data_IF_020396670001
#
_entry.id   IF_020396670001
#
_cell.length_a   1.000
_cell.length_b   1.000
_cell.length_c   1.000
_cell.angle_alpha   90.00
_cell.angle_beta   90.00
_cell.angle_gamma   90.00
#
_symmetry.space_group_name_H-M   'P 1'
#
loop_
_entity.id
_entity.type
_entity.pdbx_description
1 polymer ?
#
# COMPACT_ATOMS: atom_id res chain seq x y z
N UNK A 1 -1.89 51.93 65.16
CA UNK A 1 -1.01 51.97 63.81
C UNK A 1 -0.17 50.88 62.88
N UNK A 2 -0.22 50.07 63.61
CA UNK A 2 0.28 48.77 63.19
C UNK A 2 -0.42 47.83 62.31
N UNK A 3 -2.15 48.12 62.42
CA UNK A 3 -2.96 47.21 60.71
C UNK A 3 -3.03 47.90 59.66
N UNK A 4 -2.68 49.46 59.66
CA UNK A 4 -2.50 49.95 58.02
C UNK A 4 -1.27 49.83 57.94
N UNK A 5 -0.15 49.24 58.21
CA UNK A 5 1.37 48.62 57.49
C UNK A 5 1.21 47.30 56.65
N UNK A 6 0.15 46.63 57.62
CA UNK A 6 0.23 45.33 57.10
C UNK A 6 -0.86 45.34 55.35
N UNK A 7 -1.87 46.38 55.39
CA UNK A 7 -3.14 45.72 54.78
C UNK A 7 -2.11 47.17 52.96
N UNK A 8 -0.62 47.73 53.31
CA UNK A 8 -0.54 48.33 52.45
C UNK A 8 0.99 47.22 52.02
N UNK A 9 0.85 46.32 52.27
CA UNK A 9 2.23 45.44 52.61
C UNK A 9 1.89 44.70 51.72
N UNK A 10 0.37 44.38 52.10
CA UNK A 10 -0.12 43.28 51.08
C UNK A 10 -0.88 43.35 49.69
N UNK A 11 -1.47 44.84 49.51
CA UNK A 11 -1.54 45.87 47.87
C UNK A 11 -0.83 45.66 47.35
N UNK A 12 0.86 45.66 47.56
CA UNK A 12 2.43 45.79 46.77
C UNK A 12 2.30 44.80 46.65
N UNK A 13 2.13 43.57 47.12
CA UNK A 13 2.20 42.25 46.55
C UNK A 13 1.22 41.63 45.46
N UNK A 14 0.28 42.14 45.76
CA UNK A 14 -0.80 41.90 44.44
C UNK A 14 -0.31 42.97 43.09
N UNK A 15 0.31 43.73 43.43
CA UNK A 15 0.39 44.76 42.40
C UNK A 15 1.66 44.21 41.81
N UNK A 16 2.77 43.64 42.13
CA UNK A 16 4.11 42.63 41.80
C UNK A 16 3.59 41.43 41.48
N UNK A 17 2.63 41.00 42.18
CA UNK A 17 2.14 39.72 40.93
C UNK A 17 1.60 39.79 40.02
N UNK A 18 0.46 40.63 39.99
CA UNK A 18 -0.02 41.36 38.73
C UNK A 18 0.35 41.96 37.23
N UNK A 19 2.03 42.42 37.86
CA UNK A 19 3.09 43.06 36.57
C UNK A 19 3.30 41.65 36.38
N UNK A 20 3.67 40.55 37.66
CA UNK A 20 4.42 39.80 36.81
C UNK A 20 3.90 38.53 35.81
N UNK A 21 2.57 38.74 35.96
CA UNK A 21 1.20 37.90 34.87
C UNK A 21 1.48 38.19 34.05
N UNK A 22 1.47 40.10 33.73
CA UNK A 22 1.50 40.52 32.42
C UNK A 22 2.63 40.13 31.52
N UNK A 23 3.53 39.50 32.06
CA UNK A 23 4.71 39.68 31.34
C UNK A 23 4.68 38.43 30.80
N UNK A 24 4.05 37.37 31.07
CA UNK A 24 3.79 36.03 30.00
C UNK A 24 2.91 35.60 29.23
N UNK A 25 2.53 36.92 28.94
CA UNK A 25 1.08 37.41 28.06
C UNK A 25 1.55 38.01 26.81
N UNK A 26 3.10 38.58 26.83
CA UNK A 26 3.58 38.90 25.56
C UNK A 26 3.77 37.92 24.62
N UNK A 27 2.87 37.42 23.93
CA UNK A 27 2.81 36.48 23.06
C UNK A 27 3.84 37.15 21.97
N UNK A 28 5.35 37.38 21.58
CA UNK A 28 5.72 37.86 20.69
C UNK A 28 5.97 37.00 19.70
N UNK A 29 5.78 36.68 19.00
CA UNK A 29 6.08 36.05 17.39
C UNK A 29 7.46 36.01 17.56
N UNK A 30 8.07 35.06 18.17
CA UNK A 30 9.43 34.64 17.93
C UNK A 30 9.40 34.11 16.57
N UNK A 31 10.08 35.41 15.65
CA UNK A 31 10.60 34.54 14.39
C UNK A 31 12.09 34.28 14.54
N UNK A 32 12.19 32.70 14.71
CA UNK A 32 13.29 32.36 14.77
C UNK A 32 13.79 32.46 12.97
N UNK A 33 14.94 33.61 13.18
CA UNK A 33 16.18 33.44 12.35
C UNK A 33 17.27 32.34 12.47
N UNK A 34 17.73 31.47 11.59
CA UNK A 34 18.49 30.62 11.62
C UNK A 34 19.39 31.47 11.02
N UNK A 35 20.51 31.75 11.77
CA UNK A 35 22.04 32.11 10.65
C UNK A 35 22.62 31.38 9.96
N UNK A 36 22.64 31.45 8.97
CA UNK A 36 23.60 30.73 8.16
C UNK A 36 24.93 31.25 7.70
N UNK A 37 26.10 30.78 8.01
CA UNK A 37 27.35 31.13 7.87
C UNK A 37 27.39 31.52 6.57
N UNK A 38 27.50 32.88 6.57
CA UNK A 38 28.34 33.26 5.00
C UNK A 38 26.80 34.20 4.16
N UNK A 39 25.40 34.00 4.82
CA UNK A 39 24.45 34.27 4.41
C UNK A 39 23.72 35.46 5.71
N UNK A 40 23.19 36.76 5.09
CA UNK A 40 22.24 37.32 6.45
C UNK A 40 21.43 36.34 6.27
N UNK A 41 20.98 36.32 7.75
CA UNK A 41 19.54 35.70 8.11
C UNK A 41 18.48 35.05 7.06
N UNK A 42 18.44 33.99 6.97
CA UNK A 42 17.21 33.51 5.96
C UNK A 42 16.20 33.79 6.58
N UNK A 43 15.22 34.77 6.37
CA UNK A 43 13.81 34.62 6.85
C UNK A 43 12.77 32.87 6.24
N UNK A 44 12.76 32.38 6.96
CA UNK A 44 12.04 31.39 6.85
C UNK A 44 10.50 31.41 6.19
N UNK A 45 10.75 31.54 4.97
CA UNK A 45 9.27 32.19 4.32
C UNK A 45 7.88 31.61 4.62
N UNK A 46 8.32 30.17 4.76
CA UNK A 46 6.70 29.72 4.78
C UNK A 46 7.38 28.13 5.87
N UNK A 47 7.41 28.11 7.08
CA UNK A 47 7.53 27.09 7.88
C UNK A 47 6.95 25.62 7.60
N UNK A 48 6.07 25.78 6.64
CA UNK A 48 5.19 24.33 6.24
C UNK A 48 5.89 23.43 5.32
N UNK A 49 6.42 24.59 4.56
CA UNK A 49 7.66 24.00 3.58
C UNK A 49 8.84 23.20 4.15
N UNK A 50 9.52 23.74 5.26
CA UNK A 50 10.21 23.30 5.89
C UNK A 50 9.94 22.08 7.07
N UNK A 51 8.71 22.06 7.31
CA UNK A 51 8.14 21.00 8.05
C UNK A 51 7.90 19.24 7.02
N UNK A 52 7.28 20.19 5.57
CA UNK A 52 7.30 19.03 4.50
C UNK A 52 8.83 18.37 4.20
N UNK A 53 10.13 19.58 4.12
CA UNK A 53 11.29 18.81 3.76
C UNK A 53 12.08 17.67 4.73
N UNK A 54 12.06 18.64 6.10
CA UNK A 54 11.86 17.43 7.05
C UNK A 54 11.54 15.99 7.48
N UNK A 55 10.54 16.10 7.04
CA UNK A 55 9.12 15.39 6.16
C UNK A 55 10.32 13.80 5.55
N UNK A 56 10.82 14.69 4.40
CA UNK A 56 11.20 14.15 3.54
C UNK A 56 12.68 13.51 3.84
N UNK A 57 13.04 13.97 4.85
CA UNK A 57 14.58 13.56 5.00
C UNK A 57 14.66 12.91 6.16
N UNK A 58 13.65 12.60 6.85
CA UNK A 58 13.54 11.75 8.26
C UNK A 58 12.66 10.41 7.38
N UNK A 59 11.81 10.36 5.96
CA UNK A 59 11.40 9.30 5.48
C UNK A 59 12.93 8.78 4.62
N UNK A 60 14.03 9.68 3.82
CA UNK A 60 14.53 9.32 3.39
C UNK A 60 15.78 8.27 4.70
N UNK A 61 15.75 8.62 5.96
CA UNK A 61 16.22 7.97 6.83
C UNK A 61 15.34 6.54 7.11
N UNK A 62 14.62 6.53 6.65
CA UNK A 62 13.89 5.18 7.30
C UNK A 62 12.90 5.88 8.89
N UNK A 63 13.25 7.04 9.57
CA UNK A 63 12.41 7.11 10.47
C UNK A 63 10.53 7.74 10.03
N UNK A 64 9.98 6.74 9.94
CA UNK A 64 8.81 7.15 9.51
C UNK A 64 8.00 7.27 10.46
N UNK A 65 8.09 7.51 12.00
CA UNK A 65 7.63 8.11 13.02
C UNK A 65 7.83 9.60 12.68
N UNK A 66 8.85 10.06 12.75
CA UNK A 66 9.64 11.17 12.84
C UNK A 66 9.16 12.26 11.71
N UNK A 67 9.10 11.49 10.25
CA UNK A 67 8.52 11.94 9.08
C UNK A 67 7.24 11.78 9.27
N UNK A 68 5.75 11.00 9.70
CA UNK A 68 4.81 11.55 9.96
C UNK A 68 4.09 12.79 10.56
N UNK A 69 5.33 12.76 11.67
CA UNK A 69 5.13 13.88 12.61
C UNK A 69 4.56 15.17 11.77
N UNK A 70 6.00 14.87 11.33
CA UNK A 70 6.49 16.71 9.87
C UNK A 70 5.29 16.85 9.02
N UNK A 71 5.24 15.68 8.12
CA UNK A 71 4.04 15.55 7.19
C UNK A 71 2.85 16.52 8.29
N UNK A 72 2.23 15.79 9.36
CA UNK A 72 1.34 16.69 9.96
C UNK A 72 1.39 17.62 9.90
N UNK A 73 2.54 18.44 10.96
CA UNK A 73 2.58 19.62 10.51
C UNK A 73 2.30 20.18 9.35
N UNK A 74 3.15 19.86 8.38
CA UNK A 74 3.53 20.86 7.09
C UNK A 74 2.06 20.45 6.52
N UNK A 75 0.94 19.79 6.66
CA UNK A 75 -0.25 19.41 6.51
C UNK A 75 -1.30 20.77 6.66
N UNK A 76 -1.48 21.40 7.81
CA UNK A 76 -2.33 22.63 8.24
C UNK A 76 -2.01 23.80 7.26
N UNK A 77 -1.18 23.67 6.52
CA UNK A 77 -1.39 24.66 5.55
C UNK A 77 -1.88 24.30 4.10
N UNK A 78 -2.99 24.78 3.70
CA UNK A 78 -3.83 24.01 2.74
C UNK A 78 -2.92 23.97 1.10
N UNK A 79 -1.95 24.27 0.99
CA UNK A 79 -1.44 24.30 -0.54
C UNK A 79 -0.48 23.13 -0.33
N UNK A 80 0.15 22.90 1.03
CA UNK A 80 0.70 21.57 1.35
C UNK A 80 -0.05 20.30 1.83
N UNK A 81 -1.08 20.78 2.25
CA UNK A 81 -2.17 19.55 2.68
C UNK A 81 -1.84 18.24 1.72
N UNK A 82 -2.26 17.75 0.45
CA UNK A 82 -2.48 16.88 0.18
C UNK A 82 -1.09 15.73 -0.61
N UNK A 83 0.03 17.07 -0.76
CA UNK A 83 1.33 16.29 -1.09
C UNK A 83 1.72 15.64 0.37
N UNK A 84 1.47 16.30 2.00
CA UNK A 84 2.10 16.19 2.69
C UNK A 84 0.63 14.41 3.37
N UNK A 85 -0.27 14.68 2.89
CA UNK A 85 -0.93 13.82 3.05
C UNK A 85 -0.86 12.62 2.29
N UNK A 86 0.01 12.30 1.43
CA UNK A 86 0.15 11.23 0.43
C UNK A 86 1.60 10.70 1.28
N UNK A 87 2.18 11.85 1.54
CA UNK A 87 3.80 11.00 1.79
C UNK A 87 3.19 10.49 3.79
N UNK A 88 1.97 11.31 4.50
CA UNK A 88 2.03 10.94 5.64
C UNK A 88 1.25 8.84 5.46
N UNK A 89 0.43 9.15 4.35
CA UNK A 89 -0.30 7.54 3.83
C UNK A 89 1.22 6.40 3.73
N UNK A 90 1.71 7.06 2.86
CA UNK A 90 3.19 6.13 2.79
C UNK A 90 3.97 5.75 4.09
N UNK A 91 4.00 7.17 4.86
CA UNK A 91 4.54 6.54 6.08
C UNK A 91 4.07 5.02 7.02
N UNK A 92 2.40 5.25 7.18
CA UNK A 92 1.43 4.37 7.65
C UNK A 92 1.74 2.95 7.06
N UNK A 93 1.90 2.75 5.86
CA UNK A 93 2.24 1.93 4.97
C UNK A 93 3.63 0.92 5.05
N UNK A 94 4.49 1.70 5.04
CA UNK A 94 6.12 1.50 6.12
C UNK A 94 6.07 1.43 7.31
N UNK A 95 5.35 1.38 7.90
CA UNK A 95 4.86 1.39 9.54
C UNK A 95 4.27 0.37 9.62
N UNK A 96 3.74 -0.53 8.70
CA UNK A 96 2.85 -1.48 8.43
C UNK A 96 1.33 -1.53 9.00
N UNK A 97 1.02 0.12 9.29
CA UNK A 97 -0.02 0.33 9.90
C UNK A 97 -1.32 0.55 8.97
N UNK A 98 -1.83 -0.34 8.49
CA UNK A 98 -2.53 -0.58 7.21
C UNK A 98 -3.83 -0.22 7.52
N UNK A 99 -4.87 -0.12 8.61
CA UNK A 99 -6.18 0.45 9.31
C UNK A 99 -6.16 1.73 9.08
N UNK A 100 -4.45 2.05 8.93
CA UNK A 100 -4.27 4.22 9.53
C UNK A 100 -4.04 4.44 7.74
N UNK A 101 -3.50 3.49 6.81
CA UNK A 101 -3.26 3.61 5.32
C UNK A 101 -4.44 3.85 4.58
N UNK A 102 -4.98 3.03 4.78
CA UNK A 102 -6.47 2.12 3.87
C UNK A 102 -7.17 3.29 3.51
N UNK A 103 -8.00 3.86 4.30
CA UNK A 103 -8.78 5.11 4.47
C UNK A 103 -7.99 6.38 3.51
N UNK A 104 -6.88 6.68 4.21
CA UNK A 104 -6.27 7.89 3.18
C UNK A 104 -5.75 7.22 1.80
N UNK A 105 -5.35 6.06 1.42
CA UNK A 105 -5.26 5.59 0.10
C UNK A 105 -6.46 5.86 -0.90
N UNK A 106 -7.66 5.42 -0.11
CA UNK A 106 -9.26 5.80 -0.44
C UNK A 106 -9.25 6.95 -0.96
N UNK A 107 -9.30 7.68 0.43
CA UNK A 107 -9.65 9.08 -0.38
C UNK A 107 -8.46 9.87 -1.55
N UNK A 108 -7.18 9.48 -1.50
CA UNK A 108 -6.41 10.00 -2.12
C UNK A 108 -6.66 9.21 -4.00
N UNK A 109 -7.18 8.39 -4.14
CA UNK A 109 -8.03 7.53 -4.89
C UNK A 109 -9.01 8.35 -5.75
N UNK A 110 -10.01 8.52 -4.75
CA UNK A 110 -11.24 9.56 -4.46
C UNK A 110 -11.15 10.81 -5.79
N UNK A 111 -9.72 11.37 -5.22
CA UNK A 111 -9.65 12.70 -6.00
C UNK A 111 -8.76 12.39 -7.20
N UNK A 112 -8.10 11.64 -7.39
CA UNK A 112 -7.01 10.68 -8.80
C UNK A 112 -7.81 9.13 -8.76
N UNK A 113 -9.06 9.39 -9.51
CA UNK A 113 -9.50 7.83 -9.64
C UNK A 113 -8.67 7.19 -10.49
N UNK A 114 -8.15 7.32 -11.35
CA UNK A 114 -7.36 6.19 -12.64
C UNK A 114 -6.01 6.62 -12.65
N UNK A 115 -5.25 7.01 -11.07
CA UNK A 115 -3.68 7.01 -10.29
C UNK A 115 -3.72 5.55 -9.90
N UNK A 116 -2.80 5.06 -11.14
CA UNK A 116 -2.53 3.50 -10.96
C UNK A 116 -1.61 2.99 -9.68
N UNK A 117 -0.83 4.11 -9.78
CA UNK A 117 0.54 4.06 -8.49
C UNK A 117 -0.46 3.81 -7.40
N UNK A 118 -1.69 4.59 -7.23
CA UNK A 118 -2.16 4.43 -6.12
C UNK A 118 -3.30 3.26 -5.64
N UNK A 119 -3.86 3.13 -6.56
CA UNK A 119 -4.73 1.86 -7.60
C UNK A 119 -3.77 0.67 -6.88
N UNK A 120 -2.36 0.31 -6.94
CA UNK A 120 -1.69 -0.74 -6.76
C UNK A 120 -1.22 -0.76 -5.42
N UNK A 121 -0.96 0.93 -4.53
CA UNK A 121 -0.51 0.95 -3.27
C UNK A 121 -1.91 0.48 -2.58
N UNK A 122 -3.47 0.65 -3.09
CA UNK A 122 -4.59 -0.13 -2.36
C UNK A 122 -4.52 -1.26 -2.52
N UNK A 123 -3.92 -1.76 -3.52
CA UNK A 123 -3.88 -3.58 -3.53
C UNK A 123 -2.92 -4.10 -2.88
N UNK A 124 -1.89 -3.56 -2.56
CA UNK A 124 -0.64 -3.62 -1.57
C UNK A 124 -1.46 -4.03 -0.62
N UNK A 125 -2.07 -2.73 0.41
CA UNK A 125 -2.39 -2.71 1.50
C UNK A 125 -3.85 -3.52 1.66
N UNK A 126 -4.48 -4.06 0.76
CA UNK A 126 -5.59 -4.96 0.75
C UNK A 126 -4.99 -6.17 0.88
N UNK A 127 -3.60 -7.06 0.25
CA UNK A 127 -3.24 -7.69 0.42
C UNK A 127 -2.53 -7.93 1.66
N UNK A 128 -1.93 -7.28 2.86
CA UNK A 128 -1.23 -7.24 3.47
C UNK A 128 -2.25 -7.63 4.89
N UNK A 129 -3.52 -6.87 4.78
CA UNK A 129 -4.80 -7.55 5.25
C UNK A 129 -5.58 -8.58 4.74
N UNK A 130 -5.05 -9.24 4.31
CA UNK A 130 -5.27 -10.50 3.82
C UNK A 130 -6.88 -10.74 3.22
N UNK A 131 -7.14 -9.35 2.55
CA UNK A 131 -8.20 -9.67 1.90
C UNK A 131 -8.17 -9.38 0.23
N UNK A 132 -7.67 -10.68 -0.25
CA UNK A 132 -7.77 -11.17 -1.63
C UNK A 132 -8.59 -10.81 -2.10
N UNK A 133 -9.53 -10.83 -2.13
CA UNK A 133 -11.11 -10.49 -3.00
C UNK A 133 -10.32 -9.13 -3.32
N UNK A 134 -10.61 -8.54 -3.02
CA UNK A 134 -10.34 -6.88 -3.30
C UNK A 134 -9.01 -6.50 -3.94
N UNK A 135 -7.71 -6.86 -2.98
CA UNK A 135 -6.63 -7.09 -3.90
C UNK A 135 -6.39 -7.79 -5.37
N UNK A 136 -6.98 -8.85 -5.39
CA UNK A 136 -6.81 -9.42 -6.82
C UNK A 136 -7.83 -8.80 -7.73
N UNK A 137 -9.12 -8.09 -7.62
CA UNK A 137 -9.36 -7.49 -8.49
C UNK A 137 -9.00 -6.48 -8.85
N UNK A 138 -7.84 -5.61 -8.02
CA UNK A 138 -7.40 -4.38 -8.58
C UNK A 138 -6.31 -4.50 -9.57
N UNK A 139 -5.11 -5.72 -9.22
CA UNK A 139 -4.37 -6.41 -9.96
C UNK A 139 -4.58 -6.84 -11.08
N UNK A 140 -5.92 -7.69 -11.28
CA UNK A 140 -6.35 -8.05 -12.41
C UNK A 140 -6.33 -6.44 -13.24
N UNK A 141 -7.27 -5.94 -12.75
CA UNK A 141 -7.61 -4.76 -13.55
C UNK A 141 -6.10 -3.55 -14.43
N UNK A 142 -5.55 -3.69 -13.28
CA UNK A 142 -3.86 -3.15 -13.92
C UNK A 142 -3.13 -4.14 -14.62
N UNK A 143 -3.04 -5.34 -14.27
CA UNK A 143 -2.13 -6.33 -15.36
C UNK A 143 -3.33 -6.09 -17.14
N UNK A 144 -4.84 -6.00 -16.86
CA UNK A 144 -5.04 -5.49 -18.04
C UNK A 144 -4.98 -4.41 -18.97
N UNK A 145 -4.51 -3.35 -18.46
CA UNK A 145 -4.13 -1.92 -18.55
C UNK A 145 -2.45 -2.11 -18.86
N UNK A 146 -1.77 -2.92 -18.17
CA UNK A 146 -0.28 -2.83 -18.11
C UNK A 146 -0.03 -4.44 -17.77
N UNK A 147 -0.06 -5.55 -19.26
CA UNK A 147 0.08 -6.49 -18.67
C UNK A 147 1.88 -6.90 -18.62
N UNK A 148 2.51 -5.79 -18.96
CA UNK A 148 3.95 -6.40 -18.71
C UNK A 148 4.76 -5.61 -17.21
N UNK A 149 3.64 -4.96 -16.71
CA UNK A 149 4.45 -4.00 -15.50
C UNK A 149 5.03 -5.31 -14.78
N UNK A 150 6.59 -5.22 -14.26
CA UNK A 150 6.71 -5.52 -13.22
C UNK A 150 6.51 -5.89 -12.01
N UNK A 151 6.16 -4.46 -11.14
CA UNK A 151 5.94 -4.15 -9.72
C UNK A 151 4.65 -5.13 -9.77
N UNK A 152 3.44 -5.28 -10.86
CA UNK A 152 2.10 -5.78 -10.39
C UNK A 152 2.35 -7.10 -10.82
N UNK A 153 3.12 -7.61 -11.86
CA UNK A 153 3.19 -9.16 -11.96
C UNK A 153 4.18 -9.61 -10.76
N UNK A 154 4.72 -8.73 -9.88
CA UNK A 154 5.13 -9.59 -9.08
C UNK A 154 4.64 -9.31 -7.67
N UNK A 155 3.79 -8.64 -7.67
CA UNK A 155 2.70 -8.26 -6.13
C UNK A 155 1.57 -9.04 -6.26
N UNK A 156 1.30 -9.18 -7.70
CA UNK A 156 -0.33 -9.95 -7.79
C UNK A 156 0.44 -11.62 -7.99
N UNK A 157 1.94 -12.35 -7.90
CA UNK A 157 2.40 -13.49 -7.81
C UNK A 157 2.72 -13.84 -6.42
N UNK A 158 3.07 -12.40 -5.57
CA UNK A 158 3.47 -12.50 -4.18
C UNK A 158 1.78 -12.77 -3.53
N UNK A 159 0.46 -12.00 -3.67
CA UNK A 159 -0.68 -12.30 -3.42
C UNK A 159 -1.20 -13.70 -3.78
N UNK A 160 -0.91 -14.23 -4.94
CA UNK A 160 -1.75 -15.97 -5.28
C UNK A 160 -0.90 -16.86 -4.69
N UNK A 161 0.64 -16.74 -4.31
CA UNK A 161 1.30 -17.20 -3.42
C UNK A 161 0.74 -17.71 -2.32
N UNK A 162 0.08 -16.59 -1.75
CA UNK A 162 -0.27 -17.11 -0.41
C UNK A 162 -1.67 -17.61 -0.18
N UNK A 163 -2.28 -18.08 -1.19
CA UNK A 163 -3.55 -18.75 -1.29
C UNK A 163 -2.73 -20.56 -1.19
N UNK A 164 -2.58 -20.81 -0.22
CA UNK A 164 -2.34 -22.50 0.36
C UNK A 164 -3.40 -23.07 0.30
N UNK A 165 -4.44 -23.41 0.49
CA UNK A 165 -5.39 -23.95 1.13
C UNK A 165 -6.72 -24.52 -0.07
N UNK A 166 -6.97 -24.02 -1.22
CA UNK A 166 -7.83 -24.36 -2.35
C UNK A 166 -7.25 -23.97 -3.57
N UNK A 167 -7.07 -24.92 -3.89
CA UNK A 167 -6.45 -25.23 -5.54
C UNK A 167 -7.91 -25.35 -6.04
N UNK A 168 -8.48 -23.71 -6.23
CA UNK A 168 -9.01 -24.05 -7.42
C UNK A 168 -8.58 -23.21 -9.00
N UNK A 169 -8.62 -24.72 -9.81
CA UNK A 169 -8.21 -24.46 -11.10
C UNK A 169 -7.80 -23.26 -11.69
N UNK A 170 -8.79 -22.46 -11.12
CA UNK A 170 -8.61 -20.54 -11.86
C UNK A 170 -7.65 -19.75 -11.16
N UNK A 171 -7.03 -20.21 -9.93
CA UNK A 171 -6.10 -19.38 -9.49
C UNK A 171 -4.83 -19.84 -9.77
N UNK A 172 -4.72 -21.31 -9.60
CA UNK A 172 -3.70 -21.96 -10.33
C UNK A 172 -3.29 -21.63 -11.81
N UNK A 173 -4.63 -21.77 -12.48
CA UNK A 173 -3.77 -20.67 -14.00
C UNK A 173 -3.24 -19.58 -14.13
N UNK A 174 -4.07 -18.54 -13.31
CA UNK A 174 -3.89 -16.55 -12.96
C UNK A 174 -2.40 -17.06 -12.66
N UNK A 175 -1.88 -17.56 -11.64
CA UNK A 175 -0.29 -17.83 -10.76
C UNK A 175 0.74 -18.48 -12.24
N UNK A 176 0.30 -19.13 -12.78
CA UNK A 176 1.28 -20.22 -14.17
C UNK A 176 1.02 -18.70 -14.82
N UNK A 177 -0.19 -17.90 -15.42
CA UNK A 177 -0.11 -17.13 -16.55
C UNK A 177 1.04 -15.88 -16.18
N UNK A 178 0.78 -15.42 -14.70
CA UNK A 178 1.56 -14.24 -14.56
C UNK A 178 3.16 -14.76 -14.32
N UNK A 179 3.53 -15.79 -14.01
CA UNK A 179 4.78 -16.26 -13.90
C UNK A 179 4.96 -16.43 -15.15
N UNK A 180 4.43 -16.95 -15.90
CA UNK A 180 5.29 -17.14 -17.85
C UNK A 180 5.31 -15.60 -17.92
N UNK A 181 4.57 -14.66 -18.19
CA UNK A 181 4.44 -13.52 -18.31
C UNK A 181 5.99 -12.42 -17.76
N UNK A 182 5.92 -12.97 -16.21
CA UNK A 182 7.00 -12.13 -15.80
C UNK A 182 8.46 -12.86 -15.67
N UNK A 183 8.35 -14.02 -16.32
CA UNK A 183 9.62 -14.59 -16.70
C UNK A 183 10.25 -14.25 -18.30
N UNK A 184 9.43 -14.44 -18.85
CA UNK A 184 9.58 -14.00 -20.69
C UNK A 184 9.75 -12.55 -20.72
N UNK A 185 9.38 -11.69 -19.95
CA UNK A 185 9.47 -10.23 -19.86
C UNK A 185 10.96 -9.70 -19.18
N UNK A 186 10.74 -10.40 -17.77
CA UNK A 186 12.37 -10.07 -16.79
C UNK A 186 12.82 -11.83 -16.72
N UNK A 187 13.63 -12.16 -17.79
CA UNK A 187 14.39 -13.07 -17.51
C UNK A 187 15.26 -13.14 -15.97
N UNK A 188 16.00 -12.33 -16.19
CA UNK A 188 17.13 -12.23 -14.89
C UNK A 188 16.31 -11.49 -13.64
N UNK A 189 14.71 -11.57 -13.32
CA UNK A 189 14.56 -11.23 -12.13
C UNK A 189 14.69 -12.19 -11.20
N UNK A 190 15.38 -11.58 -9.73
CA UNK A 190 15.51 -12.37 -8.72
C UNK A 190 14.45 -13.13 -8.27
N UNK A 191 12.97 -12.63 -8.06
CA UNK A 191 12.17 -12.76 -7.64
C UNK A 191 11.57 -13.90 -7.97
N UNK A 192 11.68 -14.48 -9.35
CA UNK A 192 11.53 -15.76 -10.00
C UNK A 192 11.53 -17.14 -8.87
N UNK A 193 13.25 -17.06 -8.61
CA UNK A 193 13.63 -18.15 -7.76
C UNK A 193 12.41 -18.68 -6.72
N UNK A 194 11.53 -17.53 -6.25
CA UNK A 194 11.10 -17.39 -4.96
C UNK A 194 9.76 -18.21 -5.40
N UNK A 195 8.85 -17.90 -6.28
CA UNK A 195 8.04 -18.70 -7.04
C UNK A 195 8.44 -20.19 -7.71
N UNK A 196 9.41 -20.19 -8.11
CA UNK A 196 9.84 -21.28 -9.09
C UNK A 196 8.95 -23.06 -8.47
N UNK A 197 9.16 -22.83 -7.18
CA UNK A 197 8.65 -24.27 -6.59
C UNK A 197 7.40 -24.46 -6.31
N UNK A 198 6.88 -23.44 -6.64
CA UNK A 198 5.29 -23.05 -6.20
C UNK A 198 4.66 -23.49 -7.59
N UNK A 199 5.47 -23.09 -9.05
CA UNK A 199 5.11 -22.70 -10.68
C UNK A 199 5.64 -24.51 -10.63
N UNK A 200 6.56 -24.91 -10.27
CA UNK A 200 6.63 -26.91 -10.72
C UNK A 200 5.65 -27.39 -10.59
N UNK A 201 4.85 -27.09 -8.62
CA UNK A 201 4.06 -27.66 -8.36
C UNK A 201 2.73 -28.15 -8.94
N UNK A 202 2.42 -26.13 -9.47
CA UNK A 202 1.31 -26.09 -10.40
C UNK A 202 1.03 -26.54 -11.37
N UNK A 203 2.33 -26.85 -12.31
CA UNK A 203 2.56 -27.42 -13.94
C UNK A 203 2.16 -28.93 -14.03
N UNK A 204 2.46 -29.46 -12.60
CA UNK A 204 3.00 -31.46 -12.57
C UNK A 204 0.98 -31.03 -11.77
N UNK A 205 0.72 -30.99 -11.40
CA UNK A 205 -0.61 -30.64 -11.11
C UNK A 205 -2.13 -30.37 -12.46
N UNK A 206 -1.45 -29.80 -13.78
CA UNK A 206 -1.99 -29.20 -14.72
C UNK A 206 -1.93 -30.37 -15.34
N UNK A 207 -0.96 -30.90 -15.63
CA UNK A 207 -0.17 -31.66 -16.29
C UNK A 207 -1.20 -33.30 -16.14
N UNK A 208 -1.66 -33.40 -14.93
CA UNK A 208 -1.85 -34.70 -14.54
C UNK A 208 -3.54 -34.62 -14.68
N UNK A 209 -3.81 -33.38 -14.35
CA UNK A 209 -5.64 -32.89 -14.62
C UNK A 209 -5.72 -33.44 -16.57
N UNK A 210 -5.11 -32.48 -17.11
CA UNK A 210 -4.92 -32.74 -18.68
C UNK A 210 -5.15 -34.20 -18.99
N UNK A 211 -4.14 -35.02 -18.23
CA UNK A 211 -4.06 -36.79 -18.66
C UNK A 211 -5.54 -37.67 -18.39
N UNK A 212 -6.00 -37.03 -17.09
CA UNK A 212 -6.82 -37.61 -17.06
C UNK A 212 -7.98 -37.41 -17.85
N UNK A 213 -8.31 -35.97 -17.88
CA UNK A 213 -9.35 -35.30 -18.99
C UNK A 213 -9.15 -36.11 -20.40
N UNK A 214 -8.26 -36.40 -20.81
CA UNK A 214 -7.95 -37.45 -22.38
C UNK A 214 -8.16 -38.72 -21.82
N UNK A 215 -8.09 -39.32 -20.97
CA UNK A 215 -8.35 -40.84 -20.67
C UNK A 215 -9.96 -40.95 -20.14
N UNK A 216 -10.53 -39.97 -19.93
CA UNK A 216 -12.00 -39.62 -19.92
C UNK A 216 -12.50 -40.19 -21.02
N UNK A 217 -11.92 -38.57 -22.26
CA UNK A 217 -12.22 -38.90 -23.35
C UNK A 217 -12.17 -39.92 -24.25
N UNK A 218 -11.14 -40.54 -24.43
CA UNK A 218 -10.82 -41.50 -25.27
C UNK A 218 -11.58 -42.89 -24.74
N UNK A 219 -11.67 -42.74 -23.28
CA UNK A 219 -13.18 -44.34 -22.62
C UNK A 219 -14.68 -43.74 -23.36
N UNK A 220 -14.69 -42.81 -23.49
CA UNK A 220 -15.91 -42.30 -24.03
C UNK A 220 -16.46 -42.22 -25.00
N UNK A 221 -15.08 -41.93 -26.40
CA UNK A 221 -15.29 -42.74 -27.56
C UNK A 221 -15.41 -43.94 -27.87
N UNK A 222 -14.39 -44.87 -27.14
CA UNK A 222 -14.47 -46.83 -26.89
C UNK A 222 -15.65 -47.10 -26.74
N UNK A 223 -16.29 -46.49 -25.57
CA UNK A 223 -17.54 -47.03 -25.44
C UNK A 223 -18.65 -47.03 -26.50
N UNK A 224 -18.85 -45.49 -27.37
CA UNK A 224 -19.75 -45.29 -28.79
C UNK A 224 -19.55 -46.50 -29.37
N UNK A 225 -17.98 -46.11 -30.00
CA UNK A 225 -18.05 -47.42 -30.91
C UNK A 225 -18.12 -49.07 -30.43
N UNK A 226 -18.25 -49.23 -29.61
CA UNK A 226 -18.60 -50.61 -29.02
C UNK A 226 -19.97 -50.59 -28.68
N UNK A 227 -20.81 -49.17 -28.89
CA UNK A 227 -22.62 -49.70 -28.43
C UNK A 227 -23.01 -49.41 -30.14
N UNK A 228 -22.17 -48.62 -31.59
CA UNK A 228 -22.17 -48.44 -32.38
C UNK A 228 -21.99 -50.14 -33.24
N UNK A 229 -21.11 -50.75 -33.07
CA UNK A 229 -20.70 -52.39 -33.94
C UNK A 229 -21.79 -53.28 -33.17
N UNK A 230 -22.76 -53.10 -31.47
CA UNK A 230 -23.47 -53.71 -31.61
C UNK A 230 -24.72 -53.78 -32.02
N UNK A 231 -25.17 -52.23 -32.25
CA UNK A 231 -26.33 -52.58 -32.82
C UNK A 231 -26.15 -52.41 -34.67
N UNK A 232 -25.08 -52.37 -35.51
CA UNK A 232 -24.91 -52.94 -36.67
C UNK A 232 -24.57 -54.39 -36.48
N UNK A 233 -24.38 -55.00 -35.58
CA UNK A 233 -24.73 -56.45 -35.61
C UNK A 233 -26.20 -57.03 -35.43
N UNK A 234 -26.93 -56.18 -34.80
CA UNK A 234 -27.92 -56.64 -34.87
C UNK A 234 -29.29 -56.38 -35.33
N UNK A 235 -28.80 -55.50 -36.27
CA UNK A 235 -29.72 -55.26 -37.74
C UNK A 235 -29.56 -56.05 -38.85
N UNK A 236 -28.42 -56.94 -39.29
CA UNK A 236 -28.09 -57.62 -39.50
C UNK A 236 -28.45 -59.07 -39.81
N UNK A 237 -29.16 -59.19 -38.53
CA UNK A 237 -30.21 -60.35 -38.05
C UNK A 237 -31.58 -60.64 -38.72
N UNK A 238 -32.42 -59.98 -39.25
CA UNK A 238 -33.56 -59.72 -39.03
C UNK A 238 -33.73 -59.82 -41.03
#
# INVERSE_FOLDING_TARGET
MKLKKLFLAKKSVYILFTAFSLLFFSCTSISLSVPVPGQGAAKIRNIYVEYYTLGDSYYKLENYDKAAEYYQLAMRKKDQYWASFYQLAKCHVFQSKWNDALPMYKKLLDRDPENASLKASLAYIYSMQGDFKNASKIYEALLEEQPKNQDYLENYLALLATQEKKFEKKYSLKFLNAYDALKEEYPDNKNLNIFEEKYKALMKIKDELVSEELNETELSETDLDAENENLESASDEN
#
